data_IF_506615267921
#
_entry.id   IF_506615267921
#
_cell.length_a   1.000
_cell.length_b   1.000
_cell.length_c   1.000
_cell.angle_alpha   90.00
_cell.angle_beta   90.00
_cell.angle_gamma   90.00
#
_symmetry.space_group_name_H-M   'P 1'
#
loop_
_entity.id
_entity.type
_entity.pdbx_description
1 polymer ?
#
# COMPACT_ATOMS: atom_id res chain seq x y z
N UNK A 1 -6.60 -14.44 10.61
CA UNK A 1 -5.62 -14.02 10.80
C UNK A 1 -4.23 -13.65 9.95
N UNK A 2 -4.17 -12.50 9.80
CA UNK A 2 -2.89 -11.72 8.78
C UNK A 2 -1.20 -11.71 8.68
N UNK A 3 -0.64 -11.35 8.93
CA UNK A 3 0.51 -10.84 9.12
C UNK A 3 1.20 -9.60 8.57
N UNK A 4 1.34 -7.81 8.81
CA UNK A 4 1.55 -7.10 8.58
C UNK A 4 3.37 -6.64 7.71
N UNK A 5 3.59 -6.39 7.10
CA UNK A 5 4.79 -5.44 7.03
C UNK A 5 4.47 -3.77 6.88
N UNK A 6 5.31 -3.11 7.24
CA UNK A 6 5.06 -2.23 7.43
C UNK A 6 6.33 -1.33 7.01
N UNK A 7 5.93 -0.60 6.09
CA UNK A 7 7.42 0.54 5.71
C UNK A 7 7.00 1.95 6.10
N UNK A 8 7.94 2.51 7.08
CA UNK A 8 7.16 4.02 7.35
C UNK A 8 8.75 4.25 7.99
N UNK A 9 9.40 5.71 7.75
CA UNK A 9 10.20 6.91 8.26
C UNK A 9 10.69 7.91 7.12
N UNK A 10 11.78 8.67 7.92
CA UNK A 10 12.09 9.67 7.68
C UNK A 10 13.57 9.48 6.43
N UNK A 11 13.82 9.66 5.59
CA UNK A 11 14.98 9.57 4.27
C UNK A 11 16.50 9.00 4.57
N UNK A 12 16.51 8.43 6.04
CA UNK A 12 17.68 8.00 6.71
C UNK A 12 17.13 6.34 6.78
N UNK A 13 15.89 5.77 7.03
CA UNK A 13 15.69 4.45 6.93
C UNK A 13 14.61 3.75 6.81
N UNK A 14 14.81 3.34 5.31
CA UNK A 14 13.75 2.35 4.60
C UNK A 14 13.32 1.28 5.36
N UNK A 15 13.79 0.88 6.37
CA UNK A 15 13.42 -0.41 6.78
C UNK A 15 11.83 -0.78 7.26
N UNK A 16 11.84 -2.38 6.25
CA UNK A 16 11.01 -3.36 6.41
C UNK A 16 10.79 -3.46 8.16
N UNK A 17 9.59 -3.37 8.60
CA UNK A 17 9.20 -3.72 9.72
C UNK A 17 8.23 -4.72 9.72
N UNK A 18 8.43 -6.19 10.15
CA UNK A 18 7.85 -7.13 10.45
C UNK A 18 6.76 -7.01 12.34
N UNK A 19 5.80 -7.05 12.12
CA UNK A 19 4.79 -6.56 13.23
C UNK A 19 3.73 -8.18 13.62
N UNK A 20 3.26 -8.12 14.73
CA UNK A 20 2.50 -9.12 15.00
C UNK A 20 1.32 -9.55 14.41
N UNK A 21 1.01 -10.32 13.81
CA UNK A 21 -0.71 -11.19 13.48
C UNK A 21 -1.74 -10.56 13.93
N UNK A 22 -2.65 -10.08 13.20
CA UNK A 22 -3.76 -9.23 13.50
C UNK A 22 -4.87 -10.20 12.94
N UNK A 23 -6.12 -10.28 14.09
CA UNK A 23 -6.96 -11.14 13.47
C UNK A 23 -8.14 -10.50 13.46
N UNK A 24 -9.06 -10.36 12.16
CA UNK A 24 -9.86 -10.00 11.38
C UNK A 24 -9.61 -8.30 11.28
N UNK A 25 -11.01 -7.92 10.93
CA UNK A 25 -11.15 -6.00 10.08
C UNK A 25 -10.91 -5.58 11.48
N UNK A 26 -11.83 -5.56 12.24
CA UNK A 26 -11.52 -4.47 13.63
C UNK A 26 -10.59 -4.44 13.96
N UNK A 27 -9.88 -5.16 14.32
CA UNK A 27 -8.32 -5.41 15.06
C UNK A 27 -7.20 -5.23 13.61
N UNK A 28 -7.47 -5.26 12.51
CA UNK A 28 -7.07 -4.43 11.78
C UNK A 28 -7.02 -2.56 11.62
N UNK A 29 -8.34 -2.38 11.62
CA UNK A 29 -8.01 -1.08 11.91
C UNK A 29 -7.74 -0.42 12.95
N UNK A 30 -7.38 -1.21 14.14
CA UNK A 30 -6.83 -0.91 15.46
C UNK A 30 -5.60 -0.93 15.20
N UNK A 31 -5.17 -1.79 15.00
CA UNK A 31 -3.70 -1.65 14.51
C UNK A 31 -3.27 -0.36 13.44
N UNK A 32 -3.77 -0.68 12.51
CA UNK A 32 -4.01 0.70 11.38
C UNK A 32 -3.63 1.95 11.82
N UNK A 33 -4.49 2.11 12.72
CA UNK A 33 -4.55 3.34 13.49
C UNK A 33 -3.66 3.53 14.53
N UNK A 34 -2.98 2.62 15.17
CA UNK A 34 -1.84 2.86 16.32
C UNK A 34 -0.51 2.88 15.50
N UNK A 35 -0.21 2.39 14.34
CA UNK A 35 0.99 1.96 14.24
C UNK A 35 1.42 3.58 12.92
N UNK A 36 0.66 4.22 13.16
CA UNK A 36 0.47 5.98 12.17
C UNK A 36 1.10 7.30 13.02
N UNK A 37 2.17 7.17 13.09
CA UNK A 37 3.21 8.32 13.15
C UNK A 37 2.10 9.39 11.89
N UNK A 38 1.40 10.87 13.08
CA UNK A 38 0.69 11.46 11.76
C UNK A 38 1.81 12.57 11.14
N UNK A 39 2.58 12.26 11.09
CA UNK A 39 3.41 13.13 10.35
C UNK A 39 4.03 12.64 8.77
N UNK A 40 4.26 11.41 8.56
CA UNK A 40 4.53 10.51 7.79
C UNK A 40 3.61 10.20 7.04
N UNK A 41 3.74 9.83 5.59
CA UNK A 41 2.85 8.29 5.54
C UNK A 41 3.21 6.97 6.12
N UNK A 42 2.37 6.04 5.70
CA UNK A 42 2.69 4.58 5.93
C UNK A 42 2.20 3.92 4.66
N UNK A 43 2.79 2.72 4.54
CA UNK A 43 2.91 2.05 3.54
C UNK A 43 2.50 0.18 4.45
N UNK A 44 1.78 -0.37 3.38
CA UNK A 44 1.31 -1.71 4.35
C UNK A 44 1.63 -2.71 3.21
N UNK A 45 1.89 -3.91 3.42
CA UNK A 45 1.88 -5.30 2.69
C UNK A 45 1.32 -6.08 3.32
N UNK A 46 -0.02 -6.77 3.68
CA UNK A 46 -0.65 -7.43 4.25
C UNK A 46 -0.95 -9.08 3.53
N UNK A 47 -0.44 -9.73 3.98
CA UNK A 47 -0.99 -11.28 3.57
C UNK A 47 -2.05 -12.38 4.35
N UNK A 48 -2.87 -11.97 3.36
CA UNK A 48 -4.46 -12.21 3.63
C UNK A 48 -4.34 -13.63 3.37
N UNK A 49 -5.59 -14.53 3.80
CA UNK A 49 -5.73 -16.03 3.51
C UNK A 49 -6.45 -16.52 2.13
N UNK A 50 -6.32 -14.90 1.25
CA UNK A 50 -7.00 -15.06 0.06
C UNK A 50 -5.74 -13.89 -1.00
N UNK A 51 -4.81 -13.63 -0.28
CA UNK A 51 -3.60 -12.91 -1.11
C UNK A 51 -2.76 -12.14 -0.36
N UNK A 52 -2.08 -11.40 -1.01
CA UNK A 52 -1.25 -9.97 -0.46
C UNK A 52 -2.15 -8.64 -0.81
N UNK A 53 -2.55 -7.96 0.14
CA UNK A 53 -3.16 -6.79 -0.34
C UNK A 53 -1.58 -5.36 0.32
N UNK A 54 -1.46 -4.29 -0.41
CA UNK A 54 -0.38 -3.62 -0.67
C UNK A 54 -1.51 -2.27 -0.73
N UNK A 55 -0.82 -1.59 0.49
CA UNK A 55 -1.91 0.12 1.12
C UNK A 55 -1.02 0.93 0.95
N UNK A 56 -1.11 2.46 0.53
CA UNK A 56 -0.35 3.64 1.60
C UNK A 56 -1.65 4.27 1.65
N UNK A 57 -1.05 5.17 2.77
CA UNK A 57 -1.99 5.62 3.97
C UNK A 57 -1.15 6.92 4.45
N UNK A 58 -2.12 8.33 3.79
CA UNK A 58 -1.87 9.57 4.11
C UNK A 58 -2.79 10.24 4.51
N UNK A 59 -4.24 9.75 5.08
CA UNK A 59 -5.06 10.52 5.43
C UNK A 59 -5.31 10.93 6.61
N UNK A 60 -4.37 10.84 7.47
CA UNK A 60 -3.93 11.13 8.71
C UNK A 60 -3.60 12.27 8.80
N UNK A 61 -2.62 12.79 7.62
CA UNK A 61 -2.06 14.19 7.81
C UNK A 61 -2.96 15.08 6.97
N UNK A 62 -2.10 16.32 7.12
CA UNK A 62 -2.78 17.07 6.22
C UNK A 62 -2.00 17.47 4.73
N UNK A 63 -1.35 16.89 4.28
CA UNK A 63 -1.20 16.23 3.04
C UNK A 63 -1.77 15.31 2.08
N UNK A 64 -1.84 15.18 0.66
CA UNK A 64 -2.62 14.69 -0.20
C UNK A 64 -1.15 14.64 -1.13
N UNK A 65 -1.26 13.07 -1.65
CA UNK A 65 -0.34 13.33 -3.09
C UNK A 65 -0.78 14.05 -4.14
N UNK A 66 -0.07 14.78 -5.00
CA UNK A 66 0.20 15.92 -6.20
C UNK A 66 -0.73 14.92 -6.79
N UNK A 67 -1.10 15.51 -7.96
CA UNK A 67 -2.01 15.00 -8.82
C UNK A 67 -1.37 13.95 -9.61
N UNK A 68 -0.11 14.40 -10.03
CA UNK A 68 0.81 13.52 -11.11
C UNK A 68 1.57 12.14 -10.20
N UNK A 69 1.54 12.44 -8.82
CA UNK A 69 1.75 11.63 -7.90
C UNK A 69 0.88 9.92 -7.98
N UNK A 70 -0.24 10.37 -7.16
CA UNK A 70 -1.12 9.31 -7.40
C UNK A 70 -1.74 9.28 -8.41
N UNK A 71 -1.89 9.82 -9.53
CA UNK A 71 -2.05 8.98 -11.03
C UNK A 71 -0.81 8.04 -11.59
N UNK A 72 0.11 8.61 -11.27
CA UNK A 72 1.38 7.32 -11.43
C UNK A 72 1.31 6.32 -10.75
N UNK A 73 0.69 6.31 -9.46
CA UNK A 73 0.67 4.97 -8.89
C UNK A 73 -0.98 4.62 -9.33
N UNK A 74 -1.67 4.75 -9.39
CA UNK A 74 -2.81 4.55 -10.32
C UNK A 74 -2.74 4.03 -11.77
N UNK A 75 -1.83 4.49 -12.41
CA UNK A 75 -1.20 3.70 -14.15
C UNK A 75 -0.59 2.13 -13.47
N UNK A 76 0.40 2.91 -12.46
CA UNK A 76 1.38 0.87 -11.99
C UNK A 76 0.49 0.20 -11.54
N UNK A 77 -0.94 0.39 -10.63
CA UNK A 77 -1.48 -0.75 -10.41
C UNK A 77 -2.79 -1.42 -11.88
N UNK A 78 -2.98 -0.61 -12.43
CA UNK A 78 -3.62 -0.97 -13.52
C UNK A 78 -2.86 -1.76 -14.71
N UNK A 79 -0.90 -1.32 -14.46
CA UNK A 79 -0.44 -2.29 -15.44
C UNK A 79 -0.20 -3.61 -14.68
N UNK A 80 -0.48 -3.34 -13.81
CA UNK A 80 0.02 -5.15 -12.76
C UNK A 80 -1.32 -5.61 -12.91
N UNK A 81 -2.53 -5.22 -12.78
CA UNK A 81 -3.82 -5.80 -12.66
C UNK A 81 -3.66 -6.50 -14.14
N UNK A 82 -3.68 -5.70 -15.40
CA UNK A 82 -3.10 -6.42 -16.74
C UNK A 82 -2.61 -7.34 -16.80
N UNK A 83 -1.52 -6.78 -16.39
CA UNK A 83 -0.57 -8.33 -16.48
C UNK A 83 -0.67 -10.02 -16.13
N UNK A 84 -1.36 -9.60 -14.76
CA UNK A 84 -1.52 -10.79 -13.83
C UNK A 84 -3.18 -11.35 -14.58
N UNK A 85 -4.17 -10.28 -14.88
CA UNK A 85 -5.28 -10.86 -15.86
C UNK A 85 -4.90 -11.64 -17.23
N UNK A 86 -3.71 -11.23 -17.59
CA UNK A 86 -3.02 -11.93 -18.78
C UNK A 86 -2.31 -13.32 -18.23
N UNK A 87 -1.94 -13.80 -17.57
CA UNK A 87 -1.23 -14.69 -16.39
C UNK A 87 -2.03 -15.98 -16.15
N UNK A 88 -3.52 -15.67 -16.02
CA UNK A 88 -4.57 -16.81 -15.61
C UNK A 88 -4.58 -16.53 -13.96
N UNK A 89 -3.74 -16.02 -13.94
CA UNK A 89 -3.73 -15.36 -12.05
C UNK A 89 -5.45 -14.98 -11.79
N UNK A 90 -6.30 -14.19 -12.22
CA UNK A 90 -6.92 -13.40 -12.25
C UNK A 90 -8.31 -13.62 -13.22
N UNK A 91 -8.98 -14.55 -13.38
CA UNK A 91 -9.81 -14.80 -14.16
C UNK A 91 -11.24 -14.39 -13.40
N UNK A 92 -11.54 -12.99 -12.93
CA UNK A 92 -12.61 -12.88 -12.21
C UNK A 92 -12.48 -11.46 -11.73
N UNK A 93 -11.26 -10.78 -11.74
CA UNK A 93 -10.77 -9.35 -11.05
C UNK A 93 -11.42 -8.37 -11.49
N UNK A 94 -12.78 -8.00 -11.12
CA UNK A 94 -13.25 -6.56 -11.76
C UNK A 94 -12.65 -5.32 -10.62
N UNK A 95 -12.55 -5.48 -9.77
CA UNK A 95 -12.08 -4.83 -8.36
C UNK A 95 -10.57 -4.93 -7.62
N UNK A 96 -9.81 -5.25 -8.09
CA UNK A 96 -8.48 -5.35 -7.42
C UNK A 96 -7.59 -4.16 -6.96
N UNK A 97 -8.37 -2.37 -7.51
CA UNK A 97 -7.25 -1.75 -6.64
C UNK A 97 -8.35 -0.14 -6.48
N UNK A 98 -7.81 0.73 -5.61
CA UNK A 98 -8.37 1.85 -5.40
C UNK A 98 -6.86 2.88 -5.29
N UNK A 99 -6.95 4.18 -5.75
CA UNK A 99 -6.41 5.12 -5.89
C UNK A 99 -6.56 6.54 -5.45
N UNK A 100 -6.35 6.97 -4.28
CA UNK A 100 -6.58 8.25 -4.46
C UNK A 100 -5.67 9.10 -3.63
N UNK A 101 -5.95 10.15 -3.67
CA UNK A 101 -4.39 11.01 -2.99
C UNK A 101 -3.65 10.91 -1.92
N UNK A 102 -5.08 10.84 -0.75
CA UNK A 102 -4.29 10.25 0.43
C UNK A 102 -4.47 8.72 0.79
N UNK A 103 -5.17 7.64 -0.23
CA UNK A 103 -4.78 6.50 0.10
C UNK A 103 -5.16 5.74 -0.69
N UNK A 104 -4.93 4.62 -0.68
CA UNK A 104 -4.40 3.32 -2.29
C UNK A 104 -4.80 1.80 -1.84
N UNK A 105 -4.84 0.94 -2.15
CA UNK A 105 -4.72 -0.06 -2.58
C UNK A 105 -4.63 -1.17 -3.47
N UNK A 106 -3.98 -2.31 -3.10
CA UNK A 106 -3.69 -3.02 -4.15
C UNK A 106 -4.04 -4.40 -3.97
N UNK A 107 -5.25 -5.13 -3.89
CA UNK A 107 -5.39 -5.88 -3.44
C UNK A 107 -4.37 -7.66 -4.55
N UNK A 108 -4.90 -8.92 -3.96
CA UNK A 108 -4.29 -9.55 -4.52
C UNK A 108 -2.83 -10.15 -5.44
N UNK A 109 -1.65 -9.29 -4.68
CA UNK A 109 -0.80 -9.39 -5.26
C UNK A 109 -0.18 -10.49 -5.30
N UNK A 110 0.65 -11.10 -6.31
CA UNK A 110 1.67 -12.35 -6.08
C UNK A 110 2.96 -12.13 -4.87
N UNK A 111 3.60 -12.98 -4.20
CA UNK A 111 4.15 -13.35 -3.11
C UNK A 111 5.31 -13.01 -3.32
N UNK A 112 5.81 -12.96 -4.65
CA UNK A 112 7.18 -12.65 -5.22
C UNK A 112 7.29 -11.61 -5.44
N UNK A 113 6.61 -10.22 -5.68
CA UNK A 113 6.22 -9.20 -6.44
C UNK A 113 6.29 -8.44 -5.10
N UNK A 114 5.24 -8.62 -3.93
CA UNK A 114 5.03 -7.54 -3.29
C UNK A 114 5.82 -6.72 -2.40
N UNK A 115 7.13 -7.30 -2.38
CA UNK A 115 7.74 -6.17 -1.57
C UNK A 115 8.39 -5.32 -2.44
N UNK A 116 8.65 -5.79 -3.62
CA UNK A 116 9.22 -4.82 -4.71
C UNK A 116 8.23 -3.53 -5.40
N UNK A 117 7.06 -4.07 -5.21
CA UNK A 117 5.39 -3.06 -5.83
C UNK A 117 5.03 -1.93 -4.05
N UNK A 118 5.58 -2.84 -3.15
CA UNK A 118 5.13 -1.95 -1.59
C UNK A 118 6.45 -0.75 -1.64
N UNK A 119 8.09 -1.06 -1.84
CA UNK A 119 8.64 -0.17 -2.13
C UNK A 119 8.40 0.70 -3.40
N UNK A 120 7.67 0.09 -4.30
CA UNK A 120 7.92 1.50 -5.15
C UNK A 120 6.47 2.63 -5.12
N UNK A 121 5.85 2.00 -4.19
CA UNK A 121 4.65 3.07 -3.88
C UNK A 121 5.14 3.40 -2.79
N UNK A 122 6.18 3.35 -1.74
CA UNK A 122 6.63 3.69 -0.63
C UNK A 122 8.01 4.77 -0.78
N UNK A 123 8.62 4.61 -2.62
CA UNK A 123 9.32 5.76 -2.63
C UNK A 123 8.33 6.79 -3.26
N UNK A 124 7.52 6.91 -4.02
CA UNK A 124 6.74 7.98 -4.05
C UNK A 124 6.04 8.53 -3.12
N UNK A 125 5.43 7.80 -2.46
CA UNK A 125 4.50 8.20 -1.31
C UNK A 125 5.21 8.76 -0.23
N UNK A 126 6.46 8.53 -0.15
CA UNK A 126 7.46 9.37 1.16
C UNK A 126 8.50 10.22 0.36
N UNK A 127 8.00 10.33 -1.08
CA UNK A 127 8.74 11.61 -2.01
C UNK A 127 7.72 13.06 -1.55
N UNK A 128 8.39 13.85 -0.57
CA UNK A 128 7.61 15.31 0.16
C UNK A 128 7.85 16.24 -1.07
N UNK A 129 8.32 15.71 -1.90
CA UNK A 129 7.91 17.00 -3.17
C UNK A 129 6.66 16.33 -4.22
N UNK A 130 6.25 15.08 -3.70
CA UNK A 130 4.78 14.38 -4.01
C UNK A 130 3.62 15.05 -3.39
N UNK A 131 4.13 15.95 -2.07
CA UNK A 131 3.04 16.05 -1.41
C UNK A 131 2.24 17.92 -1.27
N UNK A 132 1.26 17.71 -1.04
CA UNK A 132 0.69 18.79 -1.53
C UNK A 132 -0.64 19.41 -0.63
N UNK A 133 -0.75 20.48 -0.30
CA UNK A 133 -2.17 21.29 0.43
C UNK A 133 -3.23 21.60 -0.59
#
# INVERSE_FOLDING_TARGET
MFQPKILEGCNTLNSFQTVSKVDGFDEWFDFRNSVKDKTVPVVFILELDDGIAIHYLMDHMSYSLSDSAHMTIKKYFMDICKHYDDIGFLKGTNNGYYCYSTWGVIDRVHPDDADKIGLFIYDIVMDIRNWWR
#
